data_IF_917515204755
#
_entry.id   IF_917515204755
#
_cell.length_a   1.000
_cell.length_b   1.000
_cell.length_c   1.000
_cell.angle_alpha   90.00
_cell.angle_beta   90.00
_cell.angle_gamma   90.00
#
_symmetry.space_group_name_H-M   'P 1'
#
loop_
_entity.id
_entity.type
_entity.pdbx_description
1 polymer ?
#
# COMPACT_ATOMS: atom_id res chain seq x y z
N UNK A 1 -2.14 21.02 28.18
CA UNK A 1 -2.47 21.52 26.99
C UNK A 1 -1.72 20.30 25.64
N UNK A 2 -2.72 18.41 25.54
CA UNK A 2 -1.90 18.26 24.87
C UNK A 2 -2.18 18.04 23.85
N UNK A 3 -1.10 18.81 22.64
CA UNK A 3 -1.30 18.02 21.26
C UNK A 3 -1.90 17.11 21.13
N UNK A 4 -2.97 17.29 20.03
CA UNK A 4 -3.41 16.87 19.22
C UNK A 4 -2.62 16.61 18.35
N UNK A 5 -1.93 15.54 17.92
CA UNK A 5 -1.11 14.66 16.94
C UNK A 5 -2.41 14.50 15.50
N UNK A 6 -2.92 15.86 14.96
CA UNK A 6 -3.50 15.18 14.31
C UNK A 6 -2.74 14.27 12.93
N UNK A 7 -3.25 13.06 12.83
CA UNK A 7 -2.28 11.71 11.75
C UNK A 7 -3.02 12.36 10.57
N UNK A 8 -3.04 13.53 10.15
CA UNK A 8 -3.93 14.06 8.48
C UNK A 8 -3.55 13.57 7.50
N UNK A 9 -2.08 13.24 7.52
CA UNK A 9 -1.70 12.23 6.08
C UNK A 9 -1.49 10.55 6.53
N UNK A 10 -1.64 10.04 7.95
CA UNK A 10 -1.78 8.14 7.66
C UNK A 10 -3.46 7.87 7.47
N UNK A 11 -3.57 7.10 6.13
CA UNK A 11 -4.58 6.01 5.90
C UNK A 11 -5.63 5.69 7.01
N UNK A 12 -7.18 6.29 7.01
CA UNK A 12 -7.84 6.35 7.70
C UNK A 12 -7.99 4.89 8.03
N UNK A 13 -7.65 4.00 7.21
CA UNK A 13 -8.15 2.49 7.34
C UNK A 13 -6.96 1.85 8.08
N UNK A 14 -5.91 2.04 8.04
CA UNK A 14 -4.48 1.77 8.94
C UNK A 14 -4.82 2.75 10.25
N UNK A 15 -5.47 3.59 10.54
CA UNK A 15 -6.23 4.15 12.06
C UNK A 15 -6.80 2.95 12.54
N UNK A 16 -7.76 3.18 11.86
CA UNK A 16 -8.91 2.29 12.60
C UNK A 16 -8.47 0.73 12.42
N UNK A 17 -7.79 -0.08 11.62
CA UNK A 17 -7.15 -1.17 11.86
C UNK A 17 -6.07 -1.24 13.05
N UNK A 18 -5.09 -0.58 13.55
CA UNK A 18 -4.20 -0.01 14.63
C UNK A 18 -5.44 0.05 16.11
N UNK A 19 -6.31 0.48 15.65
CA UNK A 19 -7.42 0.67 16.94
C UNK A 19 -8.05 -0.70 17.17
N UNK A 20 -8.20 -1.22 16.26
CA UNK A 20 -8.94 -2.39 16.42
C UNK A 20 -7.89 -3.39 17.30
N UNK A 21 -6.68 -3.41 16.66
CA UNK A 21 -5.99 -4.23 17.17
C UNK A 21 -5.17 -3.83 18.85
N UNK A 22 -5.56 -2.82 19.28
CA UNK A 22 -5.13 -2.11 20.45
C UNK A 22 -3.47 -1.62 20.26
N UNK A 23 -3.27 -1.24 19.25
CA UNK A 23 -1.77 -0.76 18.88
C UNK A 23 -1.59 0.85 19.06
N UNK A 24 -1.02 1.65 19.49
CA UNK A 24 -0.45 2.52 19.62
C UNK A 24 0.28 3.37 18.80
N UNK A 25 -0.33 4.11 18.10
CA UNK A 25 -0.07 4.97 17.16
C UNK A 25 1.21 6.09 17.03
N UNK A 26 0.91 6.54 18.35
CA UNK A 26 1.54 7.94 18.85
C UNK A 26 3.59 7.49 18.46
N UNK A 27 3.49 8.75 17.61
CA UNK A 27 4.97 8.92 17.07
C UNK A 27 5.19 7.68 16.10
N UNK A 28 4.58 7.09 15.29
CA UNK A 28 4.71 6.23 14.29
C UNK A 28 4.06 7.40 12.89
N UNK A 29 5.17 6.92 11.90
CA UNK A 29 4.62 7.22 10.49
C UNK A 29 4.07 6.24 10.07
N UNK A 30 3.35 6.72 9.23
CA UNK A 30 2.42 5.58 8.25
C UNK A 30 3.02 4.65 7.52
N UNK A 31 4.17 4.50 7.34
CA UNK A 31 5.33 3.53 6.30
C UNK A 31 5.44 2.44 7.96
N UNK A 32 5.87 2.94 9.03
CA UNK A 32 6.72 2.22 10.19
C UNK A 32 4.98 1.62 10.60
N UNK A 33 3.75 2.36 11.03
CA UNK A 33 2.09 1.84 10.91
C UNK A 33 1.99 0.74 9.71
N UNK A 34 1.97 0.92 8.74
CA UNK A 34 1.63 0.17 7.86
C UNK A 34 2.70 -1.35 8.06
N UNK A 35 4.46 -1.16 8.07
CA UNK A 35 5.13 -2.41 8.46
C UNK A 35 4.32 -3.27 9.54
N UNK A 36 4.34 -2.83 10.74
CA UNK A 36 3.87 -2.90 11.83
C UNK A 36 2.47 -3.89 11.76
N UNK A 37 1.14 -3.29 10.86
CA UNK A 37 0.18 -3.90 10.92
C UNK A 37 0.35 -5.10 10.06
N UNK A 38 0.95 -5.04 9.06
CA UNK A 38 1.58 -6.09 8.41
C UNK A 38 2.46 -7.46 8.70
N UNK A 39 2.57 -7.36 9.97
CA UNK A 39 3.17 -8.01 10.99
C UNK A 39 2.25 -8.65 11.97
N UNK A 40 1.82 -8.15 12.49
CA UNK A 40 0.45 -8.52 14.06
C UNK A 40 -1.10 -8.71 13.13
N UNK A 41 -1.40 -8.42 11.93
CA UNK A 41 -2.32 -8.85 11.25
C UNK A 41 -1.63 -8.75 9.52
N UNK A 42 -1.72 -10.16 9.33
CA UNK A 42 -1.06 -10.57 7.68
C UNK A 42 -2.52 -10.37 7.23
N UNK A 43 -3.21 -11.22 7.58
CA UNK A 43 -4.59 -11.48 6.90
C UNK A 43 -5.14 -9.77 6.46
N UNK A 44 -5.70 -9.35 7.39
CA UNK A 44 -5.93 -7.60 7.19
C UNK A 44 -4.94 -6.91 6.30
N UNK A 45 -3.83 -7.41 6.35
CA UNK A 45 -3.09 -6.25 4.99
C UNK A 45 -3.27 -7.83 3.86
N UNK A 46 -3.38 -8.70 3.34
CA UNK A 46 -3.82 -9.29 2.24
C UNK A 46 -5.27 -8.75 1.98
N UNK A 47 -6.10 -8.78 2.60
CA UNK A 47 -7.55 -8.62 2.28
C UNK A 47 -7.42 -7.00 1.53
N UNK A 48 -6.77 -5.68 2.35
CA UNK A 48 -6.36 -4.47 1.93
C UNK A 48 -5.85 -4.94 0.36
N UNK A 49 -4.79 -6.13 0.27
CA UNK A 49 -4.27 -5.97 -1.21
C UNK A 49 -5.06 -6.14 -2.01
N UNK A 50 -5.98 -7.34 -1.81
CA UNK A 50 -7.18 -7.80 -2.34
C UNK A 50 -7.94 -6.79 -3.23
N UNK A 51 -8.66 -6.40 -1.99
CA UNK A 51 -9.20 -4.84 -2.16
C UNK A 51 -9.12 -4.07 -3.55
N UNK A 52 -7.70 -3.66 -3.20
CA UNK A 52 -7.35 -2.80 -4.06
C UNK A 52 -6.84 -2.83 -5.18
N UNK A 53 -6.61 -4.50 -5.37
CA UNK A 53 -6.31 -5.22 -6.47
C UNK A 53 -7.78 -5.37 -7.51
N UNK A 54 -8.48 -5.56 -6.81
CA UNK A 54 -10.25 -5.45 -7.30
C UNK A 54 -10.49 -4.20 -7.61
N UNK A 55 -10.37 -3.24 -7.20
CA UNK A 55 -10.60 -1.25 -6.94
C UNK A 55 -9.97 -0.90 -8.23
N UNK A 56 -8.85 -2.00 -8.80
CA UNK A 56 -7.80 -1.22 -9.40
C UNK A 56 -7.78 -2.34 -10.67
N UNK A 57 -8.73 -3.27 -11.09
CA UNK A 57 -8.54 -4.25 -11.86
C UNK A 57 -8.60 -4.02 -13.64
N UNK A 58 -9.61 -2.81 -13.35
CA UNK A 58 -9.28 -2.31 -14.90
C UNK A 58 -8.44 -1.46 -15.34
N UNK A 59 -8.32 -0.54 -14.48
CA UNK A 59 -6.53 0.30 -14.61
C UNK A 59 -4.98 -0.80 -14.96
N UNK A 60 -5.27 -1.95 -13.85
CA UNK A 60 -4.37 -3.02 -14.31
C UNK A 60 -4.25 -3.53 -15.78
N UNK A 61 -5.26 -4.00 -15.85
CA UNK A 61 -5.76 -4.48 -16.87
C UNK A 61 -5.68 -3.51 -18.18
N UNK A 62 -5.97 -2.47 -18.29
CA UNK A 62 -5.20 -1.63 -19.54
C UNK A 62 -4.11 -0.73 -19.57
N UNK A 63 -3.29 -1.22 -18.39
CA UNK A 63 -1.76 -0.90 -18.65
C UNK A 63 -1.55 -1.79 -19.03
N UNK A 64 -1.52 -3.42 -18.72
CA UNK A 64 -1.23 -4.53 -19.11
C UNK A 64 -0.95 -4.56 -20.48
N UNK A 65 -2.40 -4.93 -20.66
CA UNK A 65 -2.78 -3.91 -22.28
C UNK A 65 -2.09 -3.53 -23.66
N UNK A 66 -1.65 -1.96 -22.92
CA UNK A 66 -0.60 -1.23 -23.10
C UNK A 66 0.96 -1.65 -23.40
N UNK A 67 1.18 -2.59 -21.92
CA UNK A 67 2.87 -2.94 -22.40
C UNK A 67 2.72 -4.07 -23.10
N UNK A 68 1.86 -5.19 -23.53
CA UNK A 68 2.39 -6.00 -23.72
C UNK A 68 1.97 -5.66 -25.66
N UNK A 69 0.96 -4.52 -25.84
CA UNK A 69 1.10 -4.04 -27.06
C UNK A 69 2.13 -3.29 -27.46
N UNK A 70 2.79 -2.45 -26.38
CA UNK A 70 4.36 -1.17 -26.81
C UNK A 70 5.46 -1.81 -26.07
N UNK A 71 5.29 -3.04 -25.49
CA UNK A 71 6.88 -3.45 -24.70
C UNK A 71 6.73 -2.58 -23.01
N UNK A 72 8.34 -2.46 -22.67
CA UNK A 72 8.16 -1.73 -21.72
C UNK A 72 9.32 -0.83 -22.01
N UNK A 73 9.20 0.68 -21.72
CA UNK A 73 10.24 1.65 -21.52
C UNK A 73 11.92 1.31 -21.94
N UNK A 74 11.52 0.25 -20.31
CA UNK A 74 13.39 -0.35 -19.40
C UNK A 74 13.44 -1.22 -20.97
N UNK A 75 12.75 -1.45 -21.74
CA UNK A 75 13.42 -2.84 -22.97
C UNK A 75 14.39 -1.96 -23.78
N UNK A 76 14.37 -0.49 -24.29
CA UNK A 76 15.35 -0.07 -24.24
C UNK A 76 16.73 0.62 -23.69
N UNK A 77 16.55 0.23 -22.76
CA UNK A 77 17.79 0.35 -21.48
C UNK A 77 18.25 -0.96 -20.99
N UNK A 78 17.51 -2.06 -21.21
CA UNK A 78 18.20 -3.26 -20.76
C UNK A 78 19.16 -3.71 -21.41
N UNK A 79 20.50 -4.33 -20.64
CA UNK A 79 21.52 -4.50 -21.37
C UNK A 79 21.41 -5.90 -21.70
N UNK A 80 21.99 -6.76 -22.75
CA UNK A 80 22.09 -7.62 -23.64
C UNK A 80 22.38 -9.14 -22.62
N UNK A 81 22.99 -8.76 -21.31
CA UNK A 81 23.46 -9.78 -20.48
C UNK A 81 22.24 -9.98 -19.47
N UNK A 82 21.06 -9.55 -19.32
CA UNK A 82 20.14 -9.73 -18.28
C UNK A 82 19.08 -9.88 -19.39
#
# INVERSE_FOLDING_TARGET
MGKVDLNIGIDPELLAQAERLGIDVGGMDERTLRLHLQKVDPAGAEDRARRWADENAEAIRVHNEFVRKHGLLSDHFRPWWL
#
